data_IF_248138120210
#
_entry.id   IF_248138120210
#
_cell.length_a   1.000
_cell.length_b   1.000
_cell.length_c   1.000
_cell.angle_alpha   90.00
_cell.angle_beta   90.00
_cell.angle_gamma   90.00
#
_symmetry.space_group_name_H-M   'P 1'
#
loop_
_entity.id
_entity.type
_entity.pdbx_description
1 polymer ?
#
# COMPACT_ATOMS: atom_id res chain seq x y z
N UNK A 1 8.17 14.60 -13.88
CA UNK A 1 7.56 13.53 -14.58
C UNK A 1 7.67 12.10 -13.60
N UNK A 2 6.68 12.14 -12.84
CA UNK A 2 6.83 10.96 -11.82
C UNK A 2 5.69 10.14 -12.16
N UNK A 3 5.80 8.77 -11.66
CA UNK A 3 5.49 7.71 -11.95
C UNK A 3 4.39 7.42 -10.45
N UNK A 4 2.89 7.64 -10.22
CA UNK A 4 2.52 7.80 -8.92
C UNK A 4 1.65 5.86 -9.11
N UNK A 5 1.79 5.42 -8.03
CA UNK A 5 0.86 4.01 -8.02
C UNK A 5 0.33 4.41 -6.65
N UNK A 6 -1.31 3.83 -7.32
CA UNK A 6 -2.60 4.65 -6.43
C UNK A 6 -3.17 2.32 -6.08
N UNK A 7 -2.92 2.51 -5.41
CA UNK A 7 -2.95 1.00 -4.44
C UNK A 7 -4.06 0.66 -3.76
N UNK A 8 -5.66 0.28 -3.96
CA UNK A 8 -6.69 0.00 -3.81
C UNK A 8 -6.99 -1.27 -2.71
N UNK A 9 -6.77 -1.81 -1.45
CA UNK A 9 -7.11 -2.25 -0.70
C UNK A 9 -8.46 -2.70 -0.28
N UNK A 10 -9.66 -2.52 -0.67
CA UNK A 10 -10.80 -2.47 -0.46
C UNK A 10 -11.31 -3.71 -2.00
N UNK A 11 -12.24 -4.62 -1.56
CA UNK A 11 -13.02 -5.20 -2.51
C UNK A 11 -14.25 -4.66 -2.47
N UNK A 12 -14.93 -3.10 -1.72
CA UNK A 12 -15.79 -2.53 -1.73
C UNK A 12 -15.88 -1.43 -2.64
N UNK A 13 -16.92 -0.92 -3.51
CA UNK A 13 -16.74 -0.06 -4.49
C UNK A 13 -17.23 1.11 -4.33
N UNK A 14 -16.48 2.28 -4.70
CA UNK A 14 -15.63 3.61 -4.29
C UNK A 14 -17.21 4.03 -3.71
N UNK A 15 -18.25 4.05 -4.59
CA UNK A 15 -19.60 4.64 -3.87
C UNK A 15 -19.79 4.39 -2.29
N UNK A 16 -19.48 3.32 -2.34
CA UNK A 16 -19.62 2.54 -0.54
C UNK A 16 -18.49 2.83 0.55
N UNK A 17 -17.05 2.63 -0.27
CA UNK A 17 -16.11 2.67 0.39
C UNK A 17 -15.44 4.21 0.46
N UNK A 18 -15.73 4.37 2.14
CA UNK A 18 -15.85 6.29 2.59
C UNK A 18 -14.28 6.52 2.35
N UNK A 19 -13.63 5.94 2.51
CA UNK A 19 -11.93 5.69 2.21
C UNK A 19 -11.28 5.84 0.88
N UNK A 20 -12.11 5.18 -0.33
CA UNK A 20 -11.93 5.14 -1.33
C UNK A 20 -12.41 6.41 -1.94
N UNK A 21 -13.61 7.35 -1.41
CA UNK A 21 -14.54 8.31 -1.26
C UNK A 21 -13.35 9.24 -1.72
N UNK A 22 -12.80 9.84 -0.49
CA UNK A 22 -11.67 10.74 0.02
C UNK A 22 -10.30 10.80 -1.03
N UNK A 23 -9.91 9.14 -1.43
CA UNK A 23 -8.65 8.77 -2.51
C UNK A 23 -9.27 9.53 -3.67
N UNK A 24 -10.99 8.95 -4.39
CA UNK A 24 -10.59 10.07 -5.52
C UNK A 24 -10.69 11.49 -5.57
N UNK A 25 -11.22 12.28 -4.26
CA UNK A 25 -11.06 13.25 -4.23
C UNK A 25 -9.22 13.79 -4.27
N UNK A 26 -8.53 13.17 -3.01
CA UNK A 26 -7.03 13.77 -3.37
C UNK A 26 -6.60 13.33 -5.26
N UNK A 27 -6.52 12.12 -5.79
CA UNK A 27 -6.20 11.82 -6.92
C UNK A 27 -7.01 12.82 -8.04
N UNK A 28 -7.96 13.23 -7.81
CA UNK A 28 -8.73 13.89 -8.57
C UNK A 28 -7.79 15.68 -8.40
N UNK A 29 -7.55 15.74 -7.51
CA UNK A 29 -6.47 17.32 -7.09
C UNK A 29 -5.16 16.89 -7.76
N UNK A 30 -4.74 15.66 -7.00
CA UNK A 30 -2.84 15.40 -7.82
C UNK A 30 -2.83 15.53 -9.11
N UNK A 31 -3.98 14.78 -10.01
CA UNK A 31 -3.78 14.72 -11.58
C UNK A 31 -3.77 16.08 -12.09
N UNK A 32 -4.92 17.08 -11.54
CA UNK A 32 -5.43 18.49 -11.87
C UNK A 32 -3.85 19.22 -11.80
N UNK A 33 -3.13 18.55 -10.62
CA UNK A 33 -2.29 20.01 -9.77
C UNK A 33 -0.77 19.23 -10.77
N UNK A 34 -1.05 18.10 -10.78
CA UNK A 34 0.72 17.11 -11.50
C UNK A 34 0.07 16.72 -12.95
N UNK A 35 -0.24 17.50 -14.26
CA UNK A 35 -0.97 16.79 -15.17
C UNK A 35 0.34 15.87 -16.27
N UNK A 36 1.41 16.26 -15.85
CA UNK A 36 2.56 15.45 -16.14
C UNK A 36 2.99 13.99 -15.78
N UNK A 37 2.60 13.72 -14.76
CA UNK A 37 2.48 12.77 -13.99
C UNK A 37 1.91 11.52 -14.38
N UNK A 38 2.37 10.52 -14.37
CA UNK A 38 1.51 9.10 -14.55
C UNK A 38 1.02 8.29 -13.53
N UNK A 39 -0.17 7.92 -13.67
CA UNK A 39 -0.61 7.18 -12.39
C UNK A 39 -1.53 5.87 -12.70
N UNK A 40 -0.65 5.17 -12.31
CA UNK A 40 -1.00 4.15 -12.85
C UNK A 40 -2.18 3.40 -11.17
N UNK A 41 -3.52 2.85 -11.45
CA UNK A 41 -4.20 2.22 -10.45
C UNK A 41 -3.96 0.72 -9.97
N UNK A 42 -4.31 0.09 -8.98
CA UNK A 42 -3.81 -0.89 -8.25
C UNK A 42 -4.87 -1.71 -7.72
N UNK A 43 -5.98 -2.33 -7.91
CA UNK A 43 -7.22 -2.70 -7.34
C UNK A 43 -6.98 -4.24 -6.93
N UNK A 44 -6.19 -4.20 -5.45
CA UNK A 44 -5.20 -5.60 -5.19
C UNK A 44 -6.74 -7.04 -5.05
N UNK A 45 -7.93 -6.50 -4.97
CA UNK A 45 -8.73 -7.38 -5.20
C UNK A 45 -9.43 -7.75 -6.36
N UNK A 46 -8.79 -7.19 -7.40
CA UNK A 46 -8.79 -7.65 -8.79
C UNK A 46 -7.80 -8.14 -9.64
N UNK A 47 -6.90 -8.33 -8.78
CA UNK A 47 -5.66 -8.75 -9.31
C UNK A 47 -5.04 -9.68 -8.24
N UNK A 48 -4.61 -11.04 -8.80
CA UNK A 48 -3.58 -11.99 -8.79
C UNK A 48 -2.50 -11.38 -7.71
N UNK A 49 -2.69 -11.54 -6.61
CA UNK A 49 -1.86 -11.50 -5.54
C UNK A 49 -1.23 -12.90 -4.88
N UNK A 50 0.40 -13.39 -5.41
CA UNK A 50 0.32 -14.33 -4.89
C UNK A 50 0.89 -14.23 -3.79
N UNK A 51 0.32 -15.50 -2.73
CA UNK A 51 1.03 -15.89 -1.35
C UNK A 51 2.14 -16.68 -1.34
N UNK A 52 3.16 -15.74 -0.43
CA UNK A 52 3.92 -16.28 -0.30
C UNK A 52 4.55 -17.52 0.17
N UNK A 53 4.21 -18.98 -0.35
CA UNK A 53 3.98 -20.29 0.22
C UNK A 53 5.70 -20.72 0.03
N UNK A 54 5.06 -22.53 0.31
CA UNK A 54 6.27 -23.23 0.79
C UNK A 54 6.93 -23.53 -1.01
N UNK A 55 6.08 -23.62 -1.84
CA UNK A 55 6.32 -23.66 -3.22
C UNK A 55 7.04 -22.52 -3.76
N UNK A 56 6.75 -21.44 -3.47
CA UNK A 56 7.00 -20.04 -3.71
C UNK A 56 8.46 -20.17 -3.31
N UNK A 57 8.56 -20.31 -2.24
CA UNK A 57 10.27 -19.84 -1.34
C UNK A 57 10.80 -21.51 -1.29
N UNK A 58 10.18 -22.66 -1.74
CA UNK A 58 11.52 -23.03 -2.60
C UNK A 58 12.11 -23.34 -4.08
N UNK A 59 10.94 -23.03 -4.87
CA UNK A 59 11.40 -22.14 -6.00
C UNK A 59 12.42 -21.04 -6.49
N UNK A 60 12.41 -19.77 -5.44
CA UNK A 60 13.15 -18.88 -4.83
C UNK A 60 14.39 -19.42 -4.39
N UNK A 61 14.57 -20.50 -3.56
CA UNK A 61 15.67 -20.97 -3.29
C UNK A 61 16.47 -22.11 -4.40
N UNK A 62 15.60 -22.47 -5.35
CA UNK A 62 15.91 -23.44 -5.78
C UNK A 62 16.90 -22.30 -7.39
N UNK A 63 16.55 -21.20 -7.42
CA UNK A 63 16.67 -20.24 -8.37
C UNK A 63 17.81 -19.59 -8.18
N UNK A 64 18.33 -19.20 -6.82
CA UNK A 64 19.60 -18.94 -6.55
C UNK A 64 20.33 -20.06 -6.31
N UNK A 65 20.37 -21.39 -6.25
CA UNK A 65 21.02 -22.46 -6.12
C UNK A 65 21.61 -22.67 -7.91
N UNK A 66 21.31 -21.66 -8.77
CA UNK A 66 21.20 -21.87 -10.48
C UNK A 66 20.43 -23.16 -10.96
N UNK A 67 19.23 -23.20 -10.43
CA UNK A 67 18.24 -24.07 -11.10
C UNK A 67 17.52 -22.65 -12.55
N UNK A 68 17.49 -23.30 -13.51
CA UNK A 68 16.78 -22.41 -14.48
C UNK A 68 15.19 -22.09 -14.39
N UNK A 69 15.18 -21.16 -14.69
CA UNK A 69 13.36 -20.67 -14.58
C UNK A 69 12.08 -21.58 -15.67
N UNK A 70 12.81 -21.72 -16.07
CA UNK A 70 12.43 -22.70 -17.30
C UNK A 70 12.07 -24.71 -16.82
N UNK A 71 12.88 -24.84 -16.07
CA UNK A 71 12.86 -26.49 -15.05
C UNK A 71 12.18 -26.42 -14.22
N UNK A 72 11.26 -24.69 -13.65
CA UNK A 72 10.05 -24.56 -12.94
C UNK A 72 8.93 -25.24 -12.95
N UNK A 73 7.85 -25.95 -12.79
CA UNK A 73 6.72 -26.45 -12.45
C UNK A 73 6.00 -25.02 -13.55
N UNK A 74 4.92 -25.26 -14.86
CA UNK A 74 4.81 -24.32 -15.47
C UNK A 74 3.91 -23.45 -14.59
N UNK A 75 2.71 -23.70 -13.33
CA UNK A 75 2.19 -23.18 -12.57
C UNK A 75 2.96 -22.57 -11.66
N UNK A 76 4.36 -22.58 -11.17
CA UNK A 76 5.20 -22.11 -10.26
C UNK A 76 5.21 -21.01 -11.10
N UNK A 77 5.78 -21.10 -12.28
CA UNK A 77 6.49 -20.12 -13.48
C UNK A 77 5.79 -18.79 -13.29
N UNK A 78 4.16 -19.31 -13.14
CA UNK A 78 3.09 -18.22 -13.83
C UNK A 78 2.87 -17.92 -12.32
N UNK A 79 3.15 -18.06 -11.29
CA UNK A 79 2.59 -17.44 -10.09
C UNK A 79 4.58 -16.49 -9.52
N UNK A 80 5.67 -17.11 -9.70
CA UNK A 80 6.60 -16.23 -9.99
C UNK A 80 6.28 -15.45 -10.97
N UNK A 81 5.87 -15.12 -12.16
CA UNK A 81 5.87 -14.18 -12.42
C UNK A 81 4.89 -13.07 -12.48
N UNK A 82 3.59 -13.31 -11.91
CA UNK A 82 2.83 -12.53 -11.14
C UNK A 82 3.81 -12.01 -9.74
N UNK A 83 4.13 -12.55 -9.04
CA UNK A 83 4.67 -12.00 -7.98
C UNK A 83 6.06 -10.98 -8.15
N UNK A 84 6.92 -11.07 -9.32
CA UNK A 84 7.65 -10.23 -9.77
C UNK A 84 7.44 -9.20 -10.42
N UNK A 85 6.10 -9.86 -11.27
CA UNK A 85 5.46 -8.21 -11.99
C UNK A 85 5.09 -6.77 -11.15
N UNK A 86 4.02 -7.68 -10.14
CA UNK A 86 3.89 -6.56 -8.37
C UNK A 86 5.24 -6.03 -7.57
N UNK A 87 6.30 -6.88 -8.05
CA UNK A 87 7.53 -6.43 -7.22
C UNK A 87 8.26 -5.00 -8.05
N UNK A 88 8.38 -5.36 -9.87
CA UNK A 88 8.95 -4.91 -10.43
C UNK A 88 8.28 -3.32 -10.46
N UNK A 89 6.39 -3.64 -10.70
CA UNK A 89 4.97 -2.38 -10.54
C UNK A 89 6.14 -1.25 -9.20
N UNK A 90 5.66 -1.91 -8.34
CA UNK A 90 6.37 -1.00 -6.88
C UNK A 90 7.54 -0.45 -7.22
N UNK A 91 8.73 -1.13 -7.61
CA UNK A 91 10.23 -0.65 -7.66
C UNK A 91 9.77 0.49 -8.69
N UNK A 92 9.37 0.50 -9.62
CA UNK A 92 9.23 1.24 -10.75
C UNK A 92 8.42 2.53 -10.62
N UNK A 93 7.69 2.88 -9.50
CA UNK A 93 7.10 4.35 -9.17
C UNK A 93 8.03 4.88 -8.13
N UNK A 94 7.63 6.03 -8.17
CA UNK A 94 8.38 7.20 -7.64
C UNK A 94 7.63 7.53 -6.61
N UNK A 95 6.08 7.50 -6.37
CA UNK A 95 4.87 7.98 -5.54
C UNK A 95 4.33 6.61 -5.30
N UNK A 96 3.73 6.99 -4.30
CA UNK A 96 2.15 6.02 -3.69
C UNK A 96 1.51 6.32 -3.05
N UNK A 97 -0.09 5.91 -3.74
CA UNK A 97 -1.62 6.38 -2.48
C UNK A 97 -1.75 4.96 -2.30
N UNK A 98 -1.25 4.44 -0.67
CA UNK A 98 -2.15 3.74 -0.35
C UNK A 98 -3.61 4.24 0.12
N UNK A 99 -4.95 3.35 -0.17
CA UNK A 99 -6.25 3.34 0.50
C UNK A 99 -6.41 1.74 1.09
N UNK A 100 -7.17 1.89 2.22
CA UNK A 100 -7.32 0.61 2.83
C UNK A 100 -7.81 0.48 4.12
N UNK A 101 -9.05 -0.03 4.63
CA UNK A 101 -9.80 -0.22 6.07
C UNK A 101 -9.37 -0.85 7.24
N UNK A 102 -9.46 -0.41 8.25
CA UNK A 102 -8.92 -1.37 9.16
C UNK A 102 -9.82 -2.45 9.45
N UNK A 103 -8.96 -3.89 8.98
CA UNK A 103 -9.90 -5.08 9.57
C UNK A 103 -9.37 -5.34 10.78
N UNK A 104 -9.88 -6.17 11.76
CA UNK A 104 -9.89 -7.02 13.44
C UNK A 104 -8.31 -6.29 13.34
N UNK A 105 -8.39 -4.59 13.65
CA UNK A 105 -7.22 -3.89 14.31
C UNK A 105 -5.85 -4.15 13.44
N UNK A 106 -5.68 -4.46 12.18
CA UNK A 106 -4.65 -4.94 10.85
C UNK A 106 -5.29 -4.13 9.48
N UNK A 107 -4.00 -4.88 8.95
CA UNK A 107 -4.51 -4.43 7.18
C UNK A 107 -4.55 -5.25 6.71
N UNK A 108 -6.09 -5.09 5.68
CA UNK A 108 -6.55 -6.25 4.76
C UNK A 108 -5.56 -7.60 4.48
N UNK A 109 -6.19 -8.66 4.34
CA UNK A 109 -5.05 -9.83 4.32
C UNK A 109 -4.35 -9.85 2.59
N UNK A 110 -4.49 -9.44 1.85
CA UNK A 110 -4.18 -9.00 0.24
C UNK A 110 -3.10 -8.00 0.53
N UNK A 111 -3.24 -6.99 0.97
CA UNK A 111 -2.82 -5.74 1.20
C UNK A 111 -1.38 -6.14 2.08
N UNK A 112 -1.10 -7.04 3.13
CA UNK A 112 -0.31 -7.76 3.56
C UNK A 112 0.67 -8.84 2.69
N UNK A 113 -0.27 -9.51 1.55
CA UNK A 113 0.34 -10.49 0.81
C UNK A 113 0.82 -9.37 -0.20
N UNK A 114 0.64 -8.10 -0.60
CA UNK A 114 1.35 -7.58 -1.75
C UNK A 114 2.54 -7.20 -0.89
N UNK A 115 2.14 -6.48 0.51
CA UNK A 115 3.30 -6.00 1.15
C UNK A 115 4.95 -7.02 1.01
N UNK A 116 4.38 -8.43 0.83
CA UNK A 116 5.41 -9.35 0.79
C UNK A 116 6.24 -9.40 -0.48
N UNK A 117 5.33 -8.78 -1.09
CA UNK A 117 6.10 -8.71 -2.99
C UNK A 117 7.11 -7.54 -2.99
N UNK A 118 7.06 -6.56 -2.05
CA UNK A 118 7.93 -5.65 -2.40
C UNK A 118 9.26 -5.11 -1.33
N UNK A 119 8.88 -6.22 -0.18
CA UNK A 119 9.89 -5.98 0.64
C UNK A 119 10.57 -6.97 1.03
N UNK A 120 11.67 -7.22 0.02
CA UNK A 120 12.69 -8.19 -0.98
C UNK A 120 14.29 -7.70 -0.25
N UNK A 121 14.42 -8.44 0.70
CA UNK A 121 16.44 -8.49 0.37
C UNK A 121 16.56 -8.37 -0.92
N UNK A 122 17.94 -7.43 -1.10
CA UNK A 122 18.70 -7.16 -2.72
C UNK A 122 17.68 -6.30 -3.29
N UNK A 123 16.72 -5.96 -3.13
CA UNK A 123 15.95 -5.56 -3.99
C UNK A 123 15.55 -4.05 -3.46
N UNK A 124 14.32 -4.24 -2.04
CA UNK A 124 14.05 -2.59 -1.45
C UNK A 124 14.76 -2.36 -0.31
N UNK A 125 15.42 -3.23 0.21
CA UNK A 125 16.52 -3.26 1.44
C UNK A 125 17.77 -4.53 1.28
N UNK A 126 18.57 -3.96 2.35
CA UNK A 126 19.85 -4.78 2.34
C UNK A 126 20.30 -5.52 3.83
N UNK A 127 20.78 -6.11 4.03
CA UNK A 127 21.83 -6.65 5.09
C UNK A 127 22.97 -6.21 5.08
N UNK A 128 23.38 -5.08 6.66
CA UNK A 128 24.76 -5.48 6.83
C UNK A 128 25.31 -5.70 7.61
N UNK A 129 26.33 -5.60 7.75
CA UNK A 129 27.27 -5.37 8.90
C UNK A 129 26.91 -4.69 10.50
N UNK A 130 26.52 -3.41 9.85
CA UNK A 130 25.38 -2.57 10.84
C UNK A 130 24.35 -2.74 10.86
N UNK A 131 23.25 -3.30 10.28
CA UNK A 131 21.76 -3.92 10.06
C UNK A 131 20.83 -3.79 8.64
N UNK A 132 20.09 -3.19 8.97
CA UNK A 132 19.07 -3.48 7.69
C UNK A 132 19.46 -1.62 6.84
N UNK A 133 19.86 -2.10 5.69
CA UNK A 133 19.64 -0.22 5.06
C UNK A 133 19.16 -0.57 3.79
N UNK A 134 18.27 0.52 3.92
CA UNK A 134 17.05 0.54 2.81
C UNK A 134 17.58 1.18 1.48
N UNK A 135 17.10 0.92 0.53
CA UNK A 135 17.56 0.85 -1.07
C UNK A 135 16.50 2.07 -1.80
N UNK A 136 15.45 1.90 -1.24
CA UNK A 136 14.39 3.28 -2.40
C UNK A 136 14.51 4.35 -1.51
N UNK A 137 15.33 5.53 -2.36
CA UNK A 137 15.89 6.47 -1.83
C UNK A 137 14.45 7.58 -2.88
N UNK A 138 14.37 8.86 -2.35
CA UNK A 138 13.44 9.80 -2.81
C UNK A 138 11.97 9.70 -3.39
N UNK A 139 11.63 8.50 -2.86
CA UNK A 139 10.25 8.21 -2.91
C UNK A 139 9.28 8.48 -1.67
N UNK A 140 7.78 8.77 -2.38
CA UNK A 140 6.98 9.13 -1.09
C UNK A 140 5.83 8.39 -1.55
N UNK A 141 5.08 8.20 -0.24
CA UNK A 141 3.78 7.65 -0.17
C UNK A 141 2.88 8.61 0.66
N UNK A 142 1.52 8.22 0.34
CA UNK A 142 0.53 9.22 1.51
C UNK A 142 -0.56 7.85 1.96
N UNK A 143 -0.77 7.37 2.87
CA UNK A 143 -1.75 6.47 3.42
C UNK A 143 -3.14 7.33 4.03
N UNK A 144 -4.52 6.45 3.13
CA UNK A 144 -5.72 6.81 3.65
C UNK A 144 -6.36 6.15 3.77
N UNK A 145 -6.47 6.47 5.28
CA UNK A 145 -6.66 4.70 5.84
C UNK A 145 -8.50 4.92 6.44
N UNK A 146 -9.32 4.46 6.39
CA UNK A 146 -10.65 3.53 6.69
C UNK A 146 -10.87 3.14 7.89
N UNK A 147 -11.96 3.45 8.98
CA UNK A 147 -11.82 2.77 10.28
C UNK A 147 -13.35 3.26 10.65
N UNK A 148 -14.04 2.17 11.59
CA UNK A 148 -15.36 2.65 11.49
C UNK A 148 -15.16 3.37 12.96
N UNK A 149 -14.40 2.86 14.32
CA UNK A 149 -13.81 3.33 15.39
C UNK A 149 -12.97 4.90 15.10
N UNK A 150 -12.64 5.12 16.26
CA UNK A 150 -11.47 6.35 16.08
C UNK A 150 -9.90 5.77 16.80
N UNK A 151 -8.51 5.50 15.75
CA UNK A 151 -7.80 4.86 16.16
C UNK A 151 -6.36 6.02 16.13
N UNK A 152 -6.79 7.06 15.39
CA UNK A 152 -5.63 7.86 15.35
C UNK A 152 -5.15 8.77 16.84
N UNK A 153 -5.70 8.29 17.42
CA UNK A 153 -5.80 9.06 18.72
C UNK A 153 -6.70 8.38 20.29
N UNK A 154 -6.41 9.28 21.42
CA UNK A 154 -6.64 8.29 22.32
C UNK A 154 -6.53 7.08 22.79
N UNK A 155 -7.58 6.58 23.69
CA UNK A 155 -6.70 5.28 24.93
C UNK A 155 -7.17 3.86 23.55
N UNK A 156 -7.61 3.93 22.50
CA UNK A 156 -7.59 3.52 21.26
C UNK A 156 -6.81 2.90 20.19
N UNK A 157 -6.05 4.07 20.63
CA UNK A 157 -4.58 4.13 19.29
C UNK A 157 -3.76 2.71 19.71
N UNK A 158 -3.57 2.41 20.69
CA UNK A 158 -2.68 1.20 21.13
C UNK A 158 -2.77 0.13 20.40
N UNK A 159 -4.59 -0.32 20.13
CA UNK A 159 -4.56 -1.16 19.55
C UNK A 159 -4.54 -1.29 18.08
N UNK A 160 -4.44 -0.36 17.01
CA UNK A 160 -4.57 -0.65 16.13
C UNK A 160 -2.84 -0.64 15.75
N UNK A 161 -2.75 -1.43 14.73
CA UNK A 161 -1.33 -1.88 14.01
C UNK A 161 -1.83 -2.08 12.10
N UNK A 162 -2.48 -1.45 12.01
CA UNK A 162 -2.99 -1.38 10.28
C UNK A 162 -2.12 -0.19 9.74
N UNK A 163 -2.34 1.24 10.32
CA UNK A 163 -1.44 2.07 9.86
C UNK A 163 0.22 1.99 10.04
N UNK A 164 0.26 1.70 11.79
CA UNK A 164 1.27 2.26 12.08
C UNK A 164 2.37 0.88 11.16
N UNK A 165 1.73 -0.15 11.09
CA UNK A 165 2.72 -1.42 10.21
C UNK A 165 2.75 -1.15 9.28
N UNK A 166 1.99 -0.56 7.93
CA UNK A 166 2.14 -0.01 6.89
C UNK A 166 3.32 1.06 6.69
N UNK A 167 3.03 2.46 7.33
CA UNK A 167 3.89 3.23 7.95
C UNK A 167 5.43 2.40 7.94
N UNK A 168 5.67 1.97 8.87
CA UNK A 168 6.81 1.39 9.51
C UNK A 168 7.56 0.54 8.05
N UNK A 169 7.03 -0.18 7.18
CA UNK A 169 7.39 -0.84 6.43
C UNK A 169 7.65 -0.52 5.37
N UNK A 170 7.03 0.78 4.78
CA UNK A 170 7.47 1.62 3.89
C UNK A 170 8.90 2.51 4.19
N UNK A 171 8.78 3.43 5.64
CA UNK A 171 10.07 3.25 6.24
C UNK A 171 10.88 2.99 6.07
N UNK A 172 10.97 1.61 6.48
CA UNK A 172 12.11 0.26 6.91
C UNK A 172 13.19 0.09 5.13
N UNK A 173 11.84 0.66 4.47
CA UNK A 173 12.60 0.04 2.68
C UNK A 173 13.14 1.72 2.00
N UNK A 174 12.86 2.39 2.97
CA UNK A 174 13.16 4.03 2.85
C UNK A 174 11.93 4.95 1.90
N UNK A 175 11.20 4.89 1.90
CA UNK A 175 9.77 5.61 1.55
C UNK A 175 10.01 6.49 1.93
N UNK A 176 9.76 8.08 2.23
CA UNK A 176 9.34 8.80 3.15
C UNK A 176 7.70 8.99 3.19
N UNK A 177 6.75 8.79 4.25
CA UNK A 177 5.74 8.79 4.38
C UNK A 177 4.93 9.76 5.01
N UNK A 178 4.34 10.49 4.31
CA UNK A 178 3.62 11.85 4.49
C UNK A 178 2.41 11.58 6.04
N UNK A 179 1.81 12.61 6.54
CA UNK A 179 0.89 12.74 6.98
C UNK A 179 -0.70 11.58 7.08
N UNK A 180 -0.92 11.33 7.67
CA UNK A 180 -2.00 9.59 7.12
C UNK A 180 -3.34 10.59 7.22
N UNK A 181 -4.08 10.55 6.11
CA UNK A 181 -5.63 10.72 6.28
C UNK A 181 -6.32 10.06 6.81
N UNK A 182 -7.39 10.19 8.11
CA UNK A 182 -8.17 8.90 8.53
C UNK A 182 -9.39 9.37 7.92
N UNK A 183 -10.05 8.49 7.72
CA UNK A 183 -11.53 8.41 7.57
C UNK A 183 -11.97 8.08 8.50
N UNK A 184 -11.98 8.14 10.30
CA UNK A 184 -12.57 7.44 11.16
C UNK A 184 -13.87 7.67 12.00
N UNK A 185 -13.79 7.20 13.15
CA UNK A 185 -15.40 7.32 13.92
C UNK A 185 -16.85 7.12 13.08
N UNK A 186 -16.78 6.57 12.14
CA UNK A 186 -18.23 6.65 11.35
C UNK A 186 -19.78 5.53 12.39
N UNK A 187 -18.77 4.77 12.93
CA UNK A 187 -19.69 3.73 13.65
C UNK A 187 -19.63 4.49 14.86
N UNK A 188 -19.12 5.08 15.54
CA UNK A 188 -18.90 5.93 16.65
C UNK A 188 -20.43 6.70 16.75
N UNK A 189 -20.24 7.72 15.89
CA UNK A 189 -21.60 8.49 15.02
C UNK A 189 -22.32 8.49 13.44
N UNK A 190 -22.97 7.25 13.55
CA UNK A 190 -23.34 7.32 11.87
C UNK A 190 -23.86 8.57 10.93
N UNK A 191 -24.83 9.35 12.23
CA UNK A 191 -25.43 10.55 12.01
C UNK A 191 -24.39 11.44 11.18
N UNK A 192 -23.22 11.40 11.51
CA UNK A 192 -21.86 12.35 11.41
C UNK A 192 -21.43 12.09 9.75
N UNK A 193 -21.70 10.63 9.58
CA UNK A 193 -20.78 10.41 8.65
C UNK A 193 -20.63 11.34 6.97
N UNK A 194 -21.43 12.41 6.68
CA UNK A 194 -21.23 12.73 5.68
C UNK A 194 -20.39 14.18 5.79
N UNK A 195 -20.61 14.44 7.47
CA UNK A 195 -19.69 15.13 7.85
C UNK A 195 -17.96 14.66 8.04
N UNK A 196 -17.73 13.47 8.69
CA UNK A 196 -16.80 12.86 8.81
C UNK A 196 -15.98 12.96 7.37
N UNK A 197 -16.52 12.24 6.30
CA UNK A 197 -16.00 11.97 4.63
C UNK A 197 -15.61 13.69 3.98
N UNK A 198 -16.38 14.61 4.79
CA UNK A 198 -16.51 16.07 3.62
C UNK A 198 -15.06 16.77 4.94
N UNK A 199 -14.76 16.28 5.91
CA UNK A 199 -13.53 16.85 6.52
C UNK A 199 -12.44 16.22 6.33
N UNK A 200 -12.02 14.74 5.79
CA UNK A 200 -11.25 13.96 5.19
C UNK A 200 -11.27 14.62 3.80
N UNK A 201 -12.04 14.87 3.03
CA UNK A 201 -11.55 15.01 2.19
C UNK A 201 -11.28 16.54 2.12
N UNK A 202 -11.20 17.30 2.69
CA UNK A 202 -10.86 18.55 2.89
C UNK A 202 -9.28 18.83 3.11
N UNK A 203 -8.88 17.30 3.77
CA UNK A 203 -7.75 17.46 4.31
C UNK A 203 -6.97 16.37 3.33
N UNK A 204 -7.40 16.14 2.18
CA UNK A 204 -6.75 15.22 1.32
C UNK A 204 -6.51 16.45 0.56
N UNK A 205 -7.32 17.51 0.09
CA UNK A 205 -7.14 18.76 -1.25
C UNK A 205 -5.99 19.62 -0.33
N UNK A 206 -5.86 19.49 0.58
CA UNK A 206 -4.64 20.03 1.35
C UNK A 206 -3.51 19.18 1.19
N UNK A 207 -3.40 18.27 1.09
CA UNK A 207 -2.45 17.70 1.63
C UNK A 207 -1.86 17.02 0.03
N UNK A 208 -2.35 17.03 -0.86
CA UNK A 208 -2.03 17.06 -2.47
C UNK A 208 -0.83 18.52 -2.37
N UNK A 209 -0.59 19.40 -2.29
CA UNK A 209 0.00 20.48 -1.91
C UNK A 209 1.92 20.08 -1.49
N UNK A 210 1.36 19.13 -0.36
CA UNK A 210 3.27 19.27 -0.26
C UNK A 210 3.31 16.91 -0.35
N UNK A 211 2.72 16.86 -1.35
CA UNK A 211 2.73 15.16 -2.25
C UNK A 211 3.15 15.15 -2.99
#
# INVERSE_FOLDING_TARGET
>A
MSKVLFIKASPLPNEVSRSSQVAETFMEEYKAKNPSDTVEELVLYNTEVPLLDLELMTAGRELQAGKAFTDLAPEVQQRLNAYNALTDQFLAADKYVFVFPLWNLGIPPLLKAYVDTFVIAGKSFRYTEHGPEALLKDKKAILIHGSGGIYSAGQTSSFTHGEPYLRTILQFIGIEVAPTIFVEGIDHNPSKEAEIVAAAKAVAHESVAEF
#
